data_IF_602835333981
#
_entry.id   IF_602835333981
#
_cell.length_a   1.000
_cell.length_b   1.000
_cell.length_c   1.000
_cell.angle_alpha   90.00
_cell.angle_beta   90.00
_cell.angle_gamma   90.00
#
_symmetry.space_group_name_H-M   'P 1'
#
loop_
_entity.id
_entity.type
_entity.pdbx_description
1 polymer ?
#
# COMPACT_ATOMS: atom_id res chain seq x y z
N UNK A 1 2.46 -45.37 2.14
CA UNK A 1 1.90 -44.42 2.93
C UNK A 1 2.15 -43.09 2.36
N UNK A 2 0.35 -42.56 2.51
CA UNK A 2 0.31 -40.90 1.91
C UNK A 2 1.04 -40.11 2.95
N UNK A 3 1.91 -39.25 1.98
CA UNK A 3 2.25 -37.87 2.14
C UNK A 3 0.42 -37.07 3.06
N UNK A 4 -0.03 -36.79 3.80
CA UNK A 4 -1.15 -36.25 3.92
C UNK A 4 -0.24 -34.34 3.62
N UNK A 5 -0.28 -33.92 2.64
CA UNK A 5 0.31 -32.53 2.44
C UNK A 5 -1.67 -31.70 3.54
N UNK A 6 -1.21 -31.45 4.45
CA UNK A 6 -2.35 -30.47 5.42
C UNK A 6 -2.37 -29.01 4.17
N UNK A 7 -2.89 -29.18 3.16
CA UNK A 7 -3.20 -27.84 2.84
C UNK A 7 -4.36 -27.21 3.47
N UNK A 8 -3.80 -26.83 4.06
CA UNK A 8 -5.26 -25.19 4.63
C UNK A 8 -4.28 -23.82 4.80
N UNK A 9 -4.70 -23.13 4.19
CA UNK A 9 -3.98 -22.18 3.66
C UNK A 9 -4.79 -21.42 4.92
N UNK A 10 -4.60 -20.69 5.55
CA UNK A 10 -5.04 -19.84 6.50
C UNK A 10 -5.70 -18.77 5.92
N UNK A 11 -6.95 -18.67 5.25
CA UNK A 11 -7.97 -17.61 5.00
C UNK A 11 -7.91 -16.56 5.49
N UNK A 12 -6.92 -15.88 4.84
CA UNK A 12 -6.13 -14.52 5.71
C UNK A 12 -7.30 -13.62 5.37
N UNK A 13 -7.97 -13.03 5.94
CA UNK A 13 -8.97 -12.46 5.96
C UNK A 13 -8.89 -11.08 5.41
N UNK A 14 -9.51 -10.89 4.27
CA UNK A 14 -9.54 -9.74 3.52
C UNK A 14 -9.25 -8.42 3.59
N UNK A 15 -7.64 -8.23 3.92
CA UNK A 15 -7.94 -6.17 3.67
C UNK A 15 -8.31 -5.49 2.33
N UNK A 16 -10.00 -5.91 1.98
CA UNK A 16 -10.81 -5.64 1.41
C UNK A 16 -10.09 -5.23 -0.37
N UNK A 17 -9.91 -6.59 -0.93
CA UNK A 17 -9.53 -6.71 -1.68
C UNK A 17 -10.33 -6.18 -3.00
N UNK A 18 -9.55 -5.30 -3.31
CA UNK A 18 -9.53 -4.53 -4.65
C UNK A 18 -10.31 -3.02 -4.04
N UNK A 19 -10.47 -2.42 -2.95
CA UNK A 19 -10.73 -1.23 -2.36
C UNK A 19 -9.80 0.00 -1.90
N UNK A 20 -9.29 0.94 -2.73
CA UNK A 20 -8.40 1.95 -1.74
C UNK A 20 -9.12 2.19 -0.35
N UNK A 21 -8.53 1.80 1.05
CA UNK A 21 -9.25 1.92 2.10
C UNK A 21 -9.39 2.90 2.88
N UNK A 22 -9.17 4.21 1.86
CA UNK A 22 -9.20 5.70 1.97
C UNK A 22 -9.37 6.54 1.10
N UNK A 23 -10.88 7.35 1.54
CA UNK A 23 -10.75 8.42 0.05
C UNK A 23 -9.54 9.22 0.38
N UNK A 24 -9.87 10.24 -0.80
CA UNK A 24 -8.62 11.01 -1.57
C UNK A 24 -8.48 12.39 -0.20
N UNK A 25 -9.96 12.66 0.34
CA UNK A 25 -9.73 14.00 1.41
C UNK A 25 -9.87 13.74 2.53
N UNK A 26 -8.89 12.28 2.49
CA UNK A 26 -9.11 12.03 4.18
C UNK A 26 -7.49 12.27 5.21
N UNK A 27 -7.61 13.08 4.62
CA UNK A 27 -6.07 14.22 5.39
C UNK A 27 -5.57 14.23 6.85
N UNK A 28 -6.87 13.86 7.46
CA UNK A 28 -7.08 14.15 8.99
C UNK A 28 -6.11 12.51 9.49
N UNK A 29 -6.35 11.73 8.84
CA UNK A 29 -5.69 10.44 9.47
C UNK A 29 -4.44 10.28 8.95
N UNK A 30 -3.37 11.03 8.81
CA UNK A 30 -2.35 11.25 8.69
C UNK A 30 -1.53 13.24 8.70
N UNK A 31 -1.65 13.55 9.85
CA UNK A 31 -1.76 14.77 10.21
C UNK A 31 -0.44 15.45 9.38
N UNK A 32 0.82 14.88 9.68
CA UNK A 32 2.02 14.32 9.87
C UNK A 32 2.36 15.20 8.15
N UNK A 33 2.08 13.69 7.38
CA UNK A 33 2.19 13.62 6.10
C UNK A 33 1.52 14.59 5.39
N UNK A 34 0.66 14.87 5.65
CA UNK A 34 -0.73 15.86 4.91
C UNK A 34 -0.01 17.29 5.03
N UNK A 35 0.25 17.46 6.15
CA UNK A 35 1.43 19.14 6.25
C UNK A 35 2.50 18.75 5.24
N UNK A 36 3.18 17.52 5.65
CA UNK A 36 4.81 17.88 4.89
C UNK A 36 4.13 17.90 3.71
N UNK A 37 3.28 16.79 2.71
CA UNK A 37 2.80 17.09 1.19
C UNK A 37 2.44 18.52 0.55
N UNK A 38 1.99 19.25 1.74
CA UNK A 38 1.65 20.91 1.34
C UNK A 38 2.74 21.32 2.07
N UNK A 39 3.77 21.42 2.60
CA UNK A 39 5.18 22.18 2.85
C UNK A 39 5.83 21.77 1.93
N UNK A 40 6.39 20.33 1.49
CA UNK A 40 7.08 19.98 0.93
C UNK A 40 7.34 18.78 -0.43
N UNK A 41 6.18 19.33 -1.36
CA UNK A 41 5.33 17.81 -2.03
C UNK A 41 6.56 17.49 -2.76
N UNK A 42 7.28 17.88 -3.74
CA UNK A 42 8.31 17.18 -4.00
C UNK A 42 9.06 15.87 -3.62
N UNK A 43 9.69 16.46 -2.52
CA UNK A 43 10.07 15.69 -1.74
C UNK A 43 9.37 14.70 -0.68
N UNK A 44 7.79 14.62 -0.49
CA UNK A 44 7.22 13.74 -0.07
C UNK A 44 6.71 12.64 -1.61
N UNK A 45 6.30 13.59 -2.37
CA UNK A 45 5.89 12.14 -3.48
C UNK A 45 7.18 11.30 -4.12
N UNK A 46 8.79 11.30 -3.80
CA UNK A 46 10.12 11.13 -3.93
C UNK A 46 9.60 10.00 -2.72
N UNK A 47 9.79 10.61 -1.64
CA UNK A 47 9.73 9.40 -0.31
C UNK A 47 8.03 8.14 -0.63
N UNK A 48 7.42 8.28 -0.87
CA UNK A 48 5.95 7.70 -1.42
C UNK A 48 6.61 6.48 -2.56
N UNK A 49 7.41 7.40 -3.40
CA UNK A 49 8.15 6.92 -4.50
C UNK A 49 8.84 5.27 -4.04
N UNK A 50 9.81 5.65 -3.34
CA UNK A 50 10.87 5.07 -2.89
C UNK A 50 10.45 4.09 -2.03
N UNK A 51 8.75 4.44 -1.21
CA UNK A 51 8.34 3.26 -0.44
C UNK A 51 7.26 2.07 -0.92
N UNK A 52 7.24 2.65 -2.46
CA UNK A 52 6.39 1.74 -3.45
C UNK A 52 7.33 0.76 -4.13
N UNK A 53 8.89 0.97 -3.62
CA UNK A 53 9.60 0.41 -4.85
C UNK A 53 10.04 0.69 -5.85
N UNK A 54 9.94 2.18 -6.17
CA UNK A 54 10.55 2.55 -7.58
C UNK A 54 11.33 3.79 -7.28
N UNK A 55 12.05 4.32 -8.52
CA UNK A 55 13.46 5.10 -8.13
C UNK A 55 12.56 6.76 -7.75
N UNK A 56 13.20 6.91 -6.89
CA UNK A 56 12.87 8.49 -5.71
C UNK A 56 12.76 10.01 -6.76
N UNK A 57 13.42 9.51 -7.87
CA UNK A 57 13.62 10.51 -9.18
C UNK A 57 12.42 11.07 -10.24
N UNK A 58 11.43 9.60 -10.01
CA UNK A 58 10.78 9.56 -10.97
C UNK A 58 9.70 10.80 -11.17
N UNK A 59 9.16 11.22 -9.65
CA UNK A 59 8.24 12.35 -9.23
C UNK A 59 8.76 13.63 -9.82
N UNK A 60 10.04 13.39 -9.99
CA UNK A 60 10.32 15.24 -10.40
C UNK A 60 9.97 15.42 -12.04
N UNK A 61 9.78 14.58 -12.65
CA UNK A 61 9.01 14.95 -13.80
C UNK A 61 7.93 15.15 -14.08
N UNK A 62 7.17 14.86 -13.37
CA UNK A 62 5.89 15.52 -13.01
C UNK A 62 5.38 16.98 -13.07
N UNK A 63 6.16 17.75 -12.86
CA UNK A 63 6.52 19.57 -13.19
C UNK A 63 6.67 19.43 -14.65
N UNK A 64 6.75 18.35 -15.64
CA UNK A 64 6.98 18.82 -17.04
C UNK A 64 5.25 19.21 -17.73
N UNK A 65 4.34 19.04 -17.21
CA UNK A 65 3.07 18.55 -18.04
C UNK A 65 1.71 18.79 -17.16
N UNK A 66 0.50 18.78 -17.81
CA UNK A 66 -0.84 18.76 -17.46
C UNK A 66 -1.07 17.82 -16.40
N UNK A 67 -0.88 16.54 -17.44
CA UNK A 67 -0.51 15.44 -16.77
C UNK A 67 0.73 14.68 -15.91
N UNK A 68 0.83 14.63 -14.80
CA UNK A 68 1.96 14.06 -13.86
C UNK A 68 1.89 12.23 -14.58
N UNK A 69 2.90 12.25 -15.31
CA UNK A 69 2.96 11.17 -15.47
C UNK A 69 3.68 9.86 -14.24
N UNK A 70 4.24 10.25 -13.29
CA UNK A 70 4.77 9.64 -12.27
C UNK A 70 3.61 9.12 -11.15
N UNK A 71 2.66 10.52 -10.90
CA UNK A 71 1.62 9.97 -10.06
C UNK A 71 0.61 9.24 -10.77
N UNK A 72 0.29 9.22 -11.67
CA UNK A 72 -0.10 8.47 -12.82
C UNK A 72 -0.01 6.93 -12.65
N UNK A 73 1.45 6.66 -13.28
CA UNK A 73 2.32 5.23 -13.07
C UNK A 73 2.20 4.61 -11.43
N UNK A 74 2.41 5.54 -10.49
CA UNK A 74 2.47 5.13 -9.31
C UNK A 74 0.97 4.62 -8.81
N UNK A 75 -0.07 5.82 -9.28
CA UNK A 75 -1.68 5.05 -8.77
C UNK A 75 -1.79 3.77 -9.74
N UNK A 76 -1.77 3.63 -10.91
CA UNK A 76 -1.87 2.43 -11.56
C UNK A 76 -1.23 1.58 -11.11
N UNK A 77 0.20 1.58 -10.55
CA UNK A 77 0.71 0.39 -10.30
C UNK A 77 0.48 -0.24 -8.97
N UNK A 78 0.37 0.61 -8.17
CA UNK A 78 -1.02 0.40 -6.29
C UNK A 78 -2.28 -0.03 -6.88
N UNK A 79 -2.95 0.12 -8.23
CA UNK A 79 -3.78 -0.83 -8.34
C UNK A 79 -4.22 -1.91 -8.89
N UNK A 80 -2.72 -2.21 -9.90
CA UNK A 80 -2.81 -3.27 -10.18
C UNK A 80 -1.87 -3.99 -9.13
N UNK A 81 -1.34 -3.88 -8.18
CA UNK A 81 -0.73 -4.77 -7.18
C UNK A 81 -1.93 -5.13 -6.31
N UNK A 82 -2.85 -4.36 -5.82
CA UNK A 82 -3.71 -4.45 -5.41
C UNK A 82 -5.20 -4.67 -5.22
N UNK A 83 -5.26 -4.98 -6.98
CA UNK A 83 -6.45 -5.56 -7.89
C UNK A 83 -7.50 -4.35 -7.14
N UNK A 84 -7.21 -3.15 -7.31
CA UNK A 84 -8.29 -1.90 -7.30
C UNK A 84 -8.80 -1.51 -8.44
N UNK A 85 -10.03 -1.65 -8.45
CA UNK A 85 -10.66 -1.13 -10.14
C UNK A 85 -10.73 0.40 -9.60
N UNK A 86 -10.71 0.82 -11.54
CA UNK A 86 -10.20 2.42 -11.99
C UNK A 86 -10.52 2.17 -12.85
N UNK A 87 -10.25 3.35 -13.56
CA UNK A 87 -9.79 4.32 -15.06
C UNK A 87 -8.87 5.17 -15.24
N UNK A 88 -8.40 5.12 -16.19
CA UNK A 88 -6.84 6.07 -16.38
C UNK A 88 -7.17 7.30 -16.64
N UNK A 89 -8.93 7.50 -17.02
CA UNK A 89 -9.29 9.00 -17.14
C UNK A 89 -9.63 9.63 -15.67
N UNK A 90 -9.92 8.76 -14.68
CA UNK A 90 -10.27 9.35 -13.17
C UNK A 90 -8.80 9.10 -12.53
N UNK A 91 -8.07 8.78 -13.13
CA UNK A 91 -6.52 8.70 -12.42
C UNK A 91 -5.87 9.86 -12.96
N UNK A 92 -5.69 10.50 -13.81
CA UNK A 92 -5.45 11.93 -14.90
C UNK A 92 -6.05 13.14 -13.96
N UNK A 93 -7.78 12.47 -13.93
CA UNK A 93 -8.30 13.54 -13.16
C UNK A 93 -7.69 14.05 -11.46
N UNK A 94 -7.30 12.72 -10.76
CA UNK A 94 -6.69 12.96 -9.49
C UNK A 94 -5.34 13.55 -9.62
N UNK A 95 -4.69 12.99 -10.52
CA UNK A 95 -3.12 13.36 -11.00
C UNK A 95 -3.35 15.36 -11.46
N UNK A 96 -4.32 15.69 -11.62
CA UNK A 96 -4.40 17.23 -12.47
C UNK A 96 -5.40 17.98 -11.19
N UNK A 97 -6.41 17.81 -10.76
CA UNK A 97 -7.14 18.64 -9.72
C UNK A 97 -6.77 18.07 -8.31
N UNK A 98 -6.22 17.12 -7.86
CA UNK A 98 -5.99 16.48 -6.62
C UNK A 98 -4.78 15.91 -6.33
N UNK A 99 -3.47 16.67 -6.81
CA UNK A 99 -1.95 15.73 -6.72
C UNK A 99 -1.63 15.59 -5.28
N UNK A 100 -1.31 16.09 -4.26
CA UNK A 100 -1.41 16.12 -2.96
C UNK A 100 -2.02 14.91 -2.19
N UNK A 101 -3.38 15.50 -2.32
CA UNK A 101 -4.49 14.25 -1.84
C UNK A 101 -4.23 13.10 -2.57
N UNK A 102 -3.68 12.79 -4.07
CA UNK A 102 -3.72 11.35 -4.81
C UNK A 102 -1.80 10.79 -3.96
N UNK A 103 -1.09 11.86 -3.71
CA UNK A 103 -0.17 11.41 -3.35
C UNK A 103 -0.15 10.31 -2.02
N UNK A 104 -0.98 11.40 -0.58
CA UNK A 104 -1.48 10.76 0.43
C UNK A 104 -2.23 9.25 0.60
N UNK A 105 -3.17 9.64 -0.56
CA UNK A 105 -3.95 8.39 -0.43
C UNK A 105 -3.05 7.19 -0.86
N UNK A 106 -2.08 7.12 -1.75
CA UNK A 106 -1.14 6.21 -2.03
C UNK A 106 -0.10 5.55 -0.81
N UNK A 107 0.35 6.86 -0.12
CA UNK A 107 1.26 6.81 1.40
C UNK A 107 0.31 5.85 2.03
N UNK A 108 -0.43 6.18 2.08
CA UNK A 108 -1.97 5.33 3.69
C UNK A 108 -1.97 4.59 3.17
N UNK A 109 -2.23 4.01 1.93
CA UNK A 109 -2.27 2.48 1.50
C UNK A 109 -1.13 1.44 1.25
N UNK A 110 -0.02 1.71 1.09
CA UNK A 110 1.05 1.57 1.47
C UNK A 110 1.38 1.28 2.89
N UNK A 111 1.15 2.15 3.45
CA UNK A 111 1.38 1.92 5.04
C UNK A 111 0.50 0.98 5.86
N UNK A 112 -0.45 0.54 5.51
CA UNK A 112 -1.69 0.34 5.65
C UNK A 112 -1.44 -1.75 5.47
N UNK A 113 -0.88 -1.23 4.44
CA UNK A 113 -0.80 -2.93 3.59
C UNK A 113 0.75 -3.51 4.07
N UNK A 114 1.46 -2.63 4.67
CA UNK A 114 3.04 -2.86 5.15
C UNK A 114 2.45 -3.47 6.42
N UNK A 115 1.47 -2.80 7.45
CA UNK A 115 1.05 -2.88 8.66
C UNK A 115 0.58 -3.96 8.83
N UNK A 116 -0.04 -4.45 7.84
CA UNK A 116 -0.80 -6.02 7.66
C UNK A 116 -0.43 -6.54 7.31
N UNK A 117 1.35 -6.94 6.29
CA UNK A 117 2.11 -7.77 6.67
C UNK A 117 2.61 -8.20 7.54
N UNK A 118 3.58 -7.53 8.38
CA UNK A 118 3.78 -7.25 9.37
C UNK A 118 3.11 -7.65 10.89
N UNK A 119 1.76 -7.60 11.02
CA UNK A 119 0.78 -8.43 11.66
C UNK A 119 0.63 -10.09 11.02
N UNK A 120 0.89 -10.12 10.00
CA UNK A 120 0.18 -11.45 9.61
C UNK A 120 1.90 -12.27 10.12
N UNK A 121 2.98 -11.74 9.75
CA UNK A 121 4.36 -12.11 10.31
C UNK A 121 4.52 -12.56 11.47
N UNK A 122 4.01 -11.21 12.60
CA UNK A 122 3.82 -11.34 13.88
C UNK A 122 3.14 -12.69 14.35
N UNK A 123 1.45 -12.95 14.02
CA UNK A 123 0.79 -13.69 13.58
C UNK A 123 1.62 -15.43 13.24
N UNK A 124 2.20 -15.33 12.76
CA UNK A 124 3.24 -16.60 11.78
C UNK A 124 4.32 -16.78 13.08
N UNK A 125 4.79 -15.79 13.54
CA UNK A 125 5.82 -16.14 14.50
C UNK A 125 5.37 -17.20 15.79
N UNK A 126 3.80 -16.10 15.98
CA UNK A 126 3.09 -16.59 16.78
C UNK A 126 2.61 -17.95 16.80
N UNK A 127 2.46 -18.92 15.33
CA UNK A 127 1.61 -19.57 15.17
C UNK A 127 3.04 -20.83 15.41
N UNK A 128 3.96 -20.39 15.13
CA UNK A 128 5.25 -21.54 14.75
C UNK A 128 5.67 -21.60 16.53
N UNK A 129 5.50 -21.39 17.08
CA UNK A 129 5.75 -20.92 18.69
C UNK A 129 4.88 -21.38 19.42
N UNK A 130 3.37 -21.67 19.01
CA UNK A 130 2.58 -22.10 19.77
C UNK A 130 2.62 -24.16 19.37
N UNK A 131 2.79 -24.05 18.05
CA UNK A 131 2.93 -25.39 17.39
C UNK A 131 4.23 -26.37 18.34
N UNK A 132 5.03 -25.54 18.53
CA UNK A 132 6.14 -26.33 18.86
C UNK A 132 6.33 -26.73 20.36
N UNK A 133 5.16 -25.85 21.20
CA UNK A 133 5.40 -25.78 22.67
C UNK A 133 3.86 -27.50 22.91
N UNK A 134 3.14 -27.31 21.62
CA UNK A 134 2.05 -28.49 22.20
C UNK A 134 2.67 -30.01 21.50
N UNK A 135 3.60 -29.86 20.75
CA UNK A 135 4.58 -31.16 20.21
C UNK A 135 5.47 -31.89 21.58
N UNK A 136 5.65 -30.94 21.88
CA UNK A 136 6.28 -31.42 23.54
C UNK A 136 5.60 -32.14 24.59
N UNK A 137 4.23 -32.32 24.93
CA UNK A 137 3.51 -32.73 25.50
C UNK A 137 2.60 -33.82 25.14
N UNK A 138 2.96 -34.76 24.57
CA UNK A 138 2.36 -35.45 23.33
C UNK A 138 3.68 -36.91 23.79
N UNK A 139 4.43 -36.71 24.04
CA UNK A 139 5.61 -38.08 24.31
C UNK A 139 5.55 -38.33 25.55
#
# INVERSE_FOLDING_TARGET
MSRQVVEVQPLSRDPEEGQWSTGLCECYKDMGDCCFALCCLPVFTCKVTSAAGACPCLPLLDCIGCVPPASLAMRASVRQRYSIPGNVCSDCLYGCCCYPLSWLQISRELKRRAASYASSSSSSARYTALDSLQGAHLV
#
